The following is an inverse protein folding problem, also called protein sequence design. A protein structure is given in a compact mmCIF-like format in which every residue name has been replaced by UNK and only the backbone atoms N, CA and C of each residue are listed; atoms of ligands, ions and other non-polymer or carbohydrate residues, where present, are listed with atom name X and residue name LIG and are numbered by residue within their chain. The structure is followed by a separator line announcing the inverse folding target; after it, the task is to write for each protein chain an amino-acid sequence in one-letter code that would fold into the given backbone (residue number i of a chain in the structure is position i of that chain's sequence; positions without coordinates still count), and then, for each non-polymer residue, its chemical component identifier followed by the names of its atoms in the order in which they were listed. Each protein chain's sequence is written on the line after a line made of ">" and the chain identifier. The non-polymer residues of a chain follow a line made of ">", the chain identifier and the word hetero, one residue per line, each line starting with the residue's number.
data_IF_886898794122
#
_entry.id   IF_886898794122
#
_cell.length_a   1.000
_cell.length_b   1.000
_cell.length_c   1.000
_cell.angle_alpha   90.00
_cell.angle_beta   90.00
_cell.angle_gamma   90.00
#
_symmetry.space_group_name_H-M   'P 1'
#
loop_
_entity.id
_entity.type
_entity.pdbx_description
1 polymer ?
#
# COMPACT_ATOMS: atom_id res chain seq x y z
N UNK A 1 -48.36 -48.77 9.12
CA UNK A 1 -47.41 -48.25 8.14
C UNK A 1 -46.62 -47.44 9.27
N UNK A 2 -45.31 -47.92 8.81
CA UNK A 2 -43.71 -47.26 8.60
C UNK A 2 -43.34 -46.36 9.75
N UNK A 3 -42.27 -46.27 10.01
CA UNK A 3 -42.32 -45.83 11.60
C UNK A 3 -41.12 -44.48 11.33
N UNK A 4 -40.98 -43.52 12.60
CA UNK A 4 -40.41 -42.35 12.65
C UNK A 4 -38.71 -42.61 12.26
N UNK A 5 -38.03 -41.83 11.50
CA UNK A 5 -35.95 -42.18 11.85
C UNK A 5 -35.94 -40.66 12.49
N UNK A 6 -35.53 -41.08 13.79
CA UNK A 6 -34.66 -40.02 14.29
C UNK A 6 -33.31 -40.83 13.76
N UNK A 7 -32.19 -39.57 13.46
CA UNK A 7 -30.80 -39.89 13.39
C UNK A 7 -30.07 -39.47 14.30
N UNK A 8 -29.66 -39.95 15.40
CA UNK A 8 -29.10 -39.40 16.63
C UNK A 8 -27.52 -40.18 15.98
N UNK A 9 -26.38 -39.18 15.87
CA UNK A 9 -25.22 -40.24 16.78
C UNK A 9 -24.56 -41.15 16.63
N UNK A 10 -23.29 -40.92 15.12
CA UNK A 10 -22.73 -41.64 15.06
C UNK A 10 -21.05 -40.27 15.32
N UNK A 11 -20.47 -40.27 16.33
CA UNK A 11 -19.20 -40.92 16.63
C UNK A 11 -18.15 -40.68 16.87
N UNK A 12 -17.46 -39.66 17.33
CA UNK A 12 -16.29 -39.23 17.49
C UNK A 12 -15.51 -40.65 17.44
N UNK A 13 -14.50 -40.59 16.43
CA UNK A 13 -13.15 -41.38 16.30
C UNK A 13 -12.79 -41.29 15.15
N UNK A 14 -11.46 -40.69 15.34
CA UNK A 14 -10.51 -41.15 13.90
C UNK A 14 -9.30 -39.42 14.08
N UNK A 15 -8.67 -40.00 15.66
CA UNK A 15 -7.20 -39.28 16.28
C UNK A 15 -6.33 -40.11 15.42
N UNK A 16 -4.94 -39.04 15.11
CA UNK A 16 -4.07 -39.64 14.79
C UNK A 16 -3.40 -40.27 13.49
N UNK A 17 -2.58 -39.41 13.03
CA UNK A 17 -1.03 -39.96 12.81
C UNK A 17 -1.04 -39.75 10.86
N UNK A 18 -0.73 -38.88 10.23
CA UNK A 18 0.28 -39.30 9.83
C UNK A 18 1.04 -38.07 9.01
N UNK A 19 2.33 -37.89 9.68
CA UNK A 19 3.49 -37.35 9.76
C UNK A 19 3.65 -37.19 8.08
N UNK A 20 3.95 -36.58 7.08
CA UNK A 20 4.28 -36.88 5.56
C UNK A 20 5.61 -35.80 6.33
N UNK A 21 6.95 -36.75 6.06
CA UNK A 21 8.18 -36.28 5.77
C UNK A 21 8.30 -35.49 4.65
N UNK A 22 9.32 -34.33 4.81
CA UNK A 22 9.86 -33.54 3.51
C UNK A 22 10.34 -34.21 2.43
N UNK A 23 9.51 -34.53 0.99
CA UNK A 23 10.44 -34.92 -0.15
C UNK A 23 11.07 -33.65 -1.10
N UNK A 24 12.25 -33.74 -0.69
CA UNK A 24 12.93 -32.20 -1.51
C UNK A 24 13.31 -32.89 -2.83
N UNK A 25 11.88 -32.08 -3.96
CA UNK A 25 11.94 -32.21 -5.50
C UNK A 25 12.50 -30.96 -6.20
N UNK A 26 13.82 -31.90 -6.77
CA UNK A 26 14.69 -30.71 -7.44
C UNK A 26 14.37 -30.34 -8.61
N UNK A 27 14.19 -28.35 -8.58
CA UNK A 27 13.73 -27.49 -9.41
C UNK A 27 14.40 -28.14 -10.97
N UNK A 28 13.78 -27.93 -12.21
CA UNK A 28 14.54 -28.19 -13.58
C UNK A 28 14.41 -26.85 -14.50
N UNK A 29 15.60 -26.29 -14.29
CA UNK A 29 16.00 -24.91 -14.40
C UNK A 29 16.22 -25.24 -16.23
N UNK A 30 15.28 -24.76 -17.03
CA UNK A 30 15.18 -24.61 -18.32
C UNK A 30 16.41 -23.44 -19.12
N UNK A 31 16.78 -23.80 -19.74
CA UNK A 31 18.20 -22.91 -20.43
C UNK A 31 17.41 -22.23 -21.49
N UNK A 32 17.81 -20.82 -21.86
CA UNK A 32 17.71 -20.29 -22.65
C UNK A 32 18.63 -18.93 -22.91
N UNK A 33 20.20 -19.31 -23.21
CA UNK A 33 20.86 -18.61 -24.11
C UNK A 33 21.10 -17.14 -23.88
N UNK A 34 22.08 -16.81 -23.30
CA UNK A 34 22.92 -15.35 -23.59
C UNK A 34 24.20 -15.53 -24.22
N UNK A 35 24.93 -14.66 -25.43
CA UNK A 35 25.71 -15.16 -25.76
C UNK A 35 27.29 -14.67 -25.40
N UNK A 36 28.54 -14.94 -25.39
CA UNK A 36 29.39 -14.56 -24.83
C UNK A 36 30.44 -14.54 -26.20
N UNK A 37 31.14 -13.80 -26.35
CA UNK A 37 32.87 -14.51 -26.83
C UNK A 37 33.84 -14.44 -25.31
N UNK A 38 34.37 -14.80 -25.23
CA UNK A 38 35.19 -15.53 -24.98
C UNK A 38 36.63 -14.56 -25.44
N UNK A 39 37.90 -15.13 -24.52
CA UNK A 39 39.05 -15.85 -24.64
C UNK A 39 39.67 -16.33 -24.19
N UNK A 40 39.85 -17.95 -24.28
CA UNK A 40 41.41 -18.50 -24.27
C UNK A 40 42.37 -18.79 -22.97
N UNK A 41 42.59 -19.37 -22.30
CA UNK A 41 42.79 -20.41 -22.87
C UNK A 41 43.86 -21.91 -21.37
N UNK A 42 43.76 -22.92 -21.31
CA UNK A 42 44.14 -24.59 -21.41
C UNK A 42 45.01 -24.63 -20.28
N UNK A 43 45.09 -25.82 -20.41
CA UNK A 43 45.10 -26.45 -18.97
C UNK A 43 46.60 -27.32 -18.28
N UNK A 44 46.23 -27.93 -17.44
CA UNK A 44 46.75 -29.92 -16.87
C UNK A 44 48.37 -30.09 -15.94
N UNK A 45 48.37 -30.45 -15.58
CA UNK A 45 47.87 -31.97 -15.22
C UNK A 45 47.85 -32.15 -13.25
N UNK A 46 46.95 -32.83 -12.94
CA UNK A 46 46.70 -34.51 -12.49
C UNK A 46 48.13 -34.17 -11.27
N UNK A 47 47.64 -35.09 -10.17
CA UNK A 47 47.23 -36.36 -9.98
C UNK A 47 45.87 -36.78 -8.40
N UNK A 48 45.80 -37.85 -8.02
CA UNK A 48 45.53 -38.22 -6.42
C UNK A 48 46.84 -39.05 -6.09
N UNK A 49 46.48 -38.91 -4.37
CA UNK A 49 46.75 -39.85 -3.58
C UNK A 49 46.88 -40.03 -2.26
N UNK A 50 46.19 -40.90 -1.73
CA UNK A 50 46.04 -40.94 -0.11
C UNK A 50 47.59 -41.86 0.64
N UNK A 51 47.96 -41.45 1.41
CA UNK A 51 48.18 -42.48 2.49
C UNK A 51 48.66 -41.99 4.25
N UNK A 52 48.44 -42.86 4.99
CA UNK A 52 47.86 -42.94 6.34
C UNK A 52 49.42 -42.94 7.25
N UNK A 53 49.39 -42.05 8.27
CA UNK A 53 50.22 -42.60 9.22
C UNK A 53 49.57 -42.63 10.78
N UNK A 54 49.86 -43.87 11.39
CA UNK A 54 48.95 -44.01 12.98
C UNK A 54 49.90 -43.94 14.18
N UNK A 55 49.75 -43.70 15.41
CA UNK A 55 50.78 -43.48 16.33
C UNK A 55 49.40 -43.31 17.39
N UNK A 56 49.68 -43.31 18.95
CA UNK A 56 48.91 -43.58 19.49
C UNK A 56 48.73 -43.38 20.90
N UNK A 57 47.59 -43.55 21.54
CA UNK A 57 46.94 -43.33 23.53
C UNK A 57 47.65 -42.40 23.96
N UNK A 58 47.29 -42.04 25.38
CA UNK A 58 46.17 -42.20 25.86
C UNK A 58 45.13 -41.18 26.23
N UNK A 59 43.85 -41.18 27.24
CA UNK A 59 43.47 -41.75 27.92
C UNK A 59 41.52 -41.43 28.34
N UNK A 60 40.69 -41.80 29.51
CA UNK A 60 39.70 -41.45 29.47
C UNK A 60 39.26 -40.73 30.65
N UNK A 61 38.14 -39.84 30.33
CA UNK A 61 37.42 -39.55 31.76
C UNK A 61 36.14 -39.06 31.39
N UNK A 62 34.96 -40.34 31.71
CA UNK A 62 33.86 -40.34 31.28
C UNK A 62 32.99 -39.57 32.51
N UNK A 63 32.09 -38.33 32.53
CA UNK A 63 30.96 -38.41 33.53
C UNK A 63 30.01 -38.46 32.87
N UNK A 64 28.63 -39.13 33.72
CA UNK A 64 27.30 -39.38 33.86
C UNK A 64 27.37 -38.40 34.48
N UNK A 65 25.59 -38.14 34.22
CA UNK A 65 25.03 -37.66 34.97
C UNK A 65 24.94 -35.72 34.58
N UNK A 66 23.77 -35.92 33.70
CA UNK A 66 23.39 -34.25 33.35
C UNK A 66 21.87 -34.22 32.37
N UNK A 67 20.71 -34.45 33.14
CA UNK A 67 19.52 -34.61 32.07
C UNK A 67 19.13 -33.10 31.46
N UNK A 68 19.31 -33.63 30.20
CA UNK A 68 18.89 -32.68 28.98
C UNK A 68 17.59 -32.13 29.44
N UNK A 69 17.33 -31.27 29.51
CA UNK A 69 16.27 -30.60 30.35
C UNK A 69 15.06 -30.42 28.96
N UNK A 70 14.04 -31.59 28.79
CA UNK A 70 12.99 -31.74 27.55
C UNK A 70 12.72 -30.13 27.24
N UNK A 71 13.03 -29.48 26.37
CA UNK A 71 12.39 -28.32 25.84
C UNK A 71 11.23 -28.63 25.56
N UNK A 72 9.91 -28.00 26.45
CA UNK A 72 8.39 -28.34 26.37
C UNK A 72 8.15 -28.30 25.10
N UNK A 73 7.46 -29.51 24.62
CA UNK A 73 6.82 -29.68 23.03
C UNK A 73 5.61 -28.67 22.81
N UNK A 74 6.17 -27.87 21.39
CA UNK A 74 5.77 -27.01 20.67
C UNK A 74 4.25 -26.80 21.11
N UNK A 75 3.78 -25.73 22.04
CA UNK A 75 2.32 -25.63 22.86
C UNK A 75 1.75 -25.21 21.48
N UNK A 76 0.54 -26.14 20.75
CA UNK A 76 -0.16 -26.54 19.67
C UNK A 76 -0.74 -24.88 20.70
N UNK A 77 -1.37 -23.86 19.47
CA UNK A 77 -2.10 -22.90 19.69
C UNK A 77 -3.58 -22.98 20.57
N UNK A 78 -3.55 -22.78 22.31
CA UNK A 78 -4.91 -23.22 22.40
C UNK A 78 -5.85 -21.76 21.72
N UNK A 79 -7.09 -22.84 21.59
CA UNK A 79 -8.29 -22.37 21.14
C UNK A 79 -8.63 -20.81 21.49
N UNK A 80 -8.31 -19.76 20.52
CA UNK A 80 -8.32 -18.34 21.11
C UNK A 80 -9.89 -18.21 21.59
N UNK A 81 -9.54 -17.78 22.66
CA UNK A 81 -11.30 -17.19 23.51
C UNK A 81 -12.05 -16.51 22.46
N UNK A 82 -12.88 -16.49 22.82
CA UNK A 82 -13.94 -15.68 22.50
C UNK A 82 -14.07 -14.21 22.80
N UNK A 83 -14.13 -13.27 22.18
CA UNK A 83 -13.58 -11.89 22.37
C UNK A 83 -14.74 -11.03 21.78
N UNK A 84 -15.07 -10.45 22.99
CA UNK A 84 -16.79 -10.01 22.62
C UNK A 84 -16.46 -8.36 21.73
N UNK A 85 -14.91 -8.01 21.75
CA UNK A 85 -14.31 -6.52 21.17
C UNK A 85 -14.59 -7.09 19.64
N UNK A 86 -13.65 -8.37 19.60
CA UNK A 86 -13.84 -8.86 17.73
C UNK A 86 -15.54 -8.81 17.46
N UNK A 87 -16.40 -9.39 18.04
CA UNK A 87 -17.44 -9.49 17.87
C UNK A 87 -18.32 -7.85 17.55
N UNK A 88 -18.19 -7.19 18.30
CA UNK A 88 -18.60 -5.92 18.50
C UNK A 88 -17.99 -4.97 17.48
N UNK A 89 -16.57 -4.73 16.80
CA UNK A 89 -15.92 -4.62 15.69
C UNK A 89 -16.59 -5.41 14.38
N UNK A 90 -17.12 -6.11 14.37
CA UNK A 90 -17.47 -7.08 13.07
C UNK A 90 -19.18 -6.73 12.89
N UNK A 91 -19.66 -6.00 13.90
CA UNK A 91 -21.00 -5.58 13.84
C UNK A 91 -20.56 -4.29 13.01
N UNK A 92 -19.80 -3.25 13.91
CA UNK A 92 -20.13 -2.21 13.96
C UNK A 92 -19.58 -1.86 12.21
N UNK A 93 -18.61 -2.37 11.98
CA UNK A 93 -18.37 -1.91 10.51
C UNK A 93 -19.30 -3.04 9.54
N UNK A 94 -20.72 -3.39 10.03
CA UNK A 94 -21.81 -4.36 8.57
C UNK A 94 -20.51 -5.34 8.08
N UNK A 95 -19.56 -6.12 8.48
CA UNK A 95 -18.67 -7.25 7.91
C UNK A 95 -19.55 -8.32 7.40
N UNK A 96 -19.63 -8.66 5.98
CA UNK A 96 -20.59 -9.67 5.78
C UNK A 96 -19.94 -11.03 6.73
N UNK A 97 -21.08 -12.01 7.07
CA UNK A 97 -21.68 -12.63 7.90
C UNK A 97 -20.53 -13.91 7.71
N UNK A 98 -19.89 -13.99 6.45
CA UNK A 98 -18.94 -14.93 5.58
C UNK A 98 -17.83 -14.94 6.19
N UNK A 99 -17.01 -13.75 6.81
CA UNK A 99 -16.01 -13.50 7.24
C UNK A 99 -15.86 -13.97 8.83
N UNK A 100 -15.43 -15.03 9.42
CA UNK A 100 -15.33 -15.85 10.47
C UNK A 100 -14.48 -14.70 11.62
N UNK A 101 -14.93 -14.81 12.41
CA UNK A 101 -13.88 -13.52 13.61
C UNK A 101 -13.03 -14.47 14.01
N UNK A 102 -12.34 -15.20 13.66
CA UNK A 102 -10.57 -15.95 13.78
C UNK A 102 -10.43 -15.34 12.59
N UNK A 103 -10.64 -14.69 11.81
CA UNK A 103 -9.75 -14.20 10.35
C UNK A 103 -10.24 -12.47 10.61
N UNK A 104 -11.19 -12.25 11.26
CA UNK A 104 -11.18 -10.78 11.99
C UNK A 104 -10.00 -10.60 13.29
N UNK A 105 -9.73 -11.68 13.99
CA UNK A 105 -8.27 -11.29 15.16
C UNK A 105 -7.40 -11.73 14.76
N UNK A 106 -7.12 -12.52 13.43
CA UNK A 106 -5.74 -12.37 12.61
C UNK A 106 -5.38 -11.30 12.32
N UNK A 107 -6.20 -10.34 11.89
CA UNK A 107 -5.76 -8.73 11.03
C UNK A 107 -5.09 -8.17 12.49
N UNK A 108 -5.53 -8.12 13.50
CA UNK A 108 -5.21 -7.38 14.00
C UNK A 108 -3.90 -7.54 14.97
N UNK A 109 -3.19 -8.65 14.06
CA UNK A 109 -2.10 -9.60 15.11
C UNK A 109 -1.08 -9.28 13.78
N UNK A 110 -0.28 -8.09 13.99
CA UNK A 110 0.67 -7.98 13.30
C UNK A 110 1.97 -8.77 13.21
N UNK A 111 2.97 -8.82 11.93
CA UNK A 111 4.40 -9.41 12.62
C UNK A 111 5.23 -8.78 13.16
N UNK A 112 4.96 -7.81 13.43
CA UNK A 112 6.33 -7.38 14.52
C UNK A 112 5.99 -8.03 16.16
N UNK A 113 4.22 -8.87 16.26
CA UNK A 113 4.15 -9.42 17.50
C UNK A 113 4.23 -10.57 17.28
N UNK A 114 4.13 -11.33 16.07
CA UNK A 114 3.91 -12.87 15.63
C UNK A 114 4.47 -12.93 14.00
N UNK A 115 6.16 -13.50 14.44
CA UNK A 115 7.02 -13.57 13.70
C UNK A 115 6.20 -14.75 12.70
N UNK A 116 4.86 -15.52 13.32
CA UNK A 116 4.67 -17.02 12.01
C UNK A 116 4.08 -15.93 10.94
N UNK A 117 3.92 -16.31 9.88
CA UNK A 117 3.05 -15.83 8.95
C UNK A 117 1.55 -16.78 8.78
N UNK A 118 1.70 -17.66 9.07
CA UNK A 118 0.18 -18.03 9.35
C UNK A 118 -0.92 -17.59 10.53
N UNK A 119 0.09 -16.98 11.05
CA UNK A 119 -0.72 -15.93 12.55
C UNK A 119 -0.59 -14.57 12.70
N UNK A 120 -0.17 -14.25 11.77
CA UNK A 120 0.00 -12.71 11.50
C UNK A 120 -1.04 -12.28 10.05
N UNK A 121 -1.00 -10.52 10.10
CA UNK A 121 -1.79 -10.25 9.05
C UNK A 121 -0.99 -9.91 8.11
N UNK A 122 0.12 -10.22 7.59
CA UNK A 122 1.08 -9.51 7.26
C UNK A 122 0.88 -10.06 5.20
N UNK A 123 0.25 -11.16 5.18
CA UNK A 123 -0.22 -11.21 3.93
C UNK A 123 -1.96 -11.57 3.86
N UNK A 124 -2.63 -10.95 3.95
CA UNK A 124 -3.41 -10.02 4.37
C UNK A 124 -3.25 -8.65 4.37
N UNK A 125 -2.39 -8.21 4.59
CA UNK A 125 -2.08 -6.90 4.75
C UNK A 125 -1.65 -5.97 3.05
N UNK A 126 -1.13 -7.21 2.39
CA UNK A 126 -0.58 -7.22 1.25
C UNK A 126 -1.72 -7.16 0.40
N UNK A 127 -2.33 -8.13 0.46
CA UNK A 127 -3.88 -8.55 -0.65
C UNK A 127 -4.51 -7.04 -0.61
N UNK A 128 -4.91 -6.86 0.53
CA UNK A 128 -5.87 -5.58 1.20
C UNK A 128 -5.12 -4.06 0.26
N UNK A 129 -4.03 -3.99 0.56
CA UNK A 129 -2.97 -2.71 0.25
C UNK A 129 -2.91 -2.80 -1.56
N UNK A 130 -2.48 -4.02 -2.48
CA UNK A 130 -3.06 -3.85 -3.02
C UNK A 130 -4.05 -3.60 -3.66
N UNK A 131 -5.36 -3.87 -3.59
CA UNK A 131 -6.45 -3.55 -4.02
C UNK A 131 -7.15 -2.58 -3.68
N UNK A 132 -7.03 -1.76 -1.95
CA UNK A 132 -6.48 -0.68 -1.99
C UNK A 132 -6.24 0.85 -2.79
N UNK A 133 -4.97 0.64 -3.52
CA UNK A 133 -4.14 1.03 -4.15
C UNK A 133 -4.69 0.87 -5.63
N UNK A 134 -4.83 0.23 -5.68
CA UNK A 134 -5.81 0.31 -7.37
C UNK A 134 -7.36 0.61 -7.29
N UNK A 135 -7.82 0.40 -6.45
CA UNK A 135 -9.34 1.30 -6.35
C UNK A 135 -9.38 2.73 -6.31
N UNK A 136 -8.54 2.94 -5.18
CA UNK A 136 -8.12 4.56 -4.99
C UNK A 136 -7.30 5.34 -6.43
N UNK A 137 -6.35 4.28 -7.13
CA UNK A 137 -5.68 5.03 -8.32
C UNK A 137 -6.69 5.36 -9.24
N UNK A 138 -7.44 4.17 -9.81
CA UNK A 138 -8.25 4.07 -10.81
C UNK A 138 -9.45 5.48 -10.86
N UNK A 139 -9.86 5.59 -9.53
CA UNK A 139 -10.83 6.47 -8.73
C UNK A 139 -10.28 7.67 -9.50
N UNK A 140 -8.73 7.89 -8.78
CA UNK A 140 -8.40 9.05 -8.96
C UNK A 140 -8.13 9.50 -10.30
N UNK A 141 -7.73 8.62 -11.58
CA UNK A 141 -7.28 8.90 -13.01
C UNK A 141 -8.70 9.27 -13.44
N UNK A 142 -9.68 8.63 -13.21
CA UNK A 142 -10.72 8.79 -14.00
C UNK A 142 -11.39 9.90 -13.50
N UNK A 143 -11.54 10.60 -12.27
CA UNK A 143 -11.79 11.66 -11.71
C UNK A 143 -11.50 12.81 -12.34
N UNK A 144 -10.33 12.67 -11.93
CA UNK A 144 -9.06 13.44 -13.05
C UNK A 144 -7.55 13.34 -13.75
N UNK A 145 -8.23 12.97 -14.57
CA UNK A 145 -7.11 12.73 -15.93
C UNK A 145 -6.11 13.38 -16.59
N UNK A 146 -6.08 14.71 -16.11
CA UNK A 146 -5.19 15.35 -15.92
C UNK A 146 -4.20 15.95 -14.51
N UNK A 147 -4.62 14.96 -13.35
CA UNK A 147 -3.59 15.63 -12.64
C UNK A 147 -2.49 14.79 -12.79
N UNK A 148 -0.79 15.98 -12.48
CA UNK A 148 0.38 16.04 -12.43
C UNK A 148 0.45 15.10 -11.23
N UNK A 149 1.95 13.38 -11.72
CA UNK A 149 2.24 12.67 -11.12
C UNK A 149 2.54 12.95 -9.87
N UNK A 150 2.90 14.18 -9.75
CA UNK A 150 3.40 14.41 -8.29
C UNK A 150 2.59 14.81 -6.73
N UNK A 151 1.27 15.49 -7.57
CA UNK A 151 0.12 15.39 -6.92
C UNK A 151 -0.85 13.92 -7.05
N UNK A 152 -0.88 13.31 -7.84
CA UNK A 152 -1.22 11.27 -7.72
C UNK A 152 -0.69 11.06 -6.90
N UNK A 153 0.55 10.95 -6.45
CA UNK A 153 0.86 10.33 -5.25
C UNK A 153 1.02 11.30 -4.14
N UNK A 154 1.11 12.46 -3.68
CA UNK A 154 0.56 12.75 -3.15
C UNK A 154 -1.24 12.64 -2.65
N UNK A 155 -2.10 12.64 -3.60
CA UNK A 155 -3.56 11.97 -3.28
C UNK A 155 -3.54 10.99 -2.79
N UNK A 156 -2.77 9.85 -3.56
CA UNK A 156 -2.98 8.47 -3.19
C UNK A 156 -2.33 8.13 -1.66
N UNK A 157 -1.53 8.72 -1.46
CA UNK A 157 -1.16 8.88 -0.11
C UNK A 157 -2.17 9.54 1.38
N UNK A 158 -2.67 10.71 0.75
CA UNK A 158 -4.15 11.17 1.54
C UNK A 158 -4.85 10.24 1.30
N UNK A 159 -5.84 9.31 0.54
CA UNK A 159 -6.19 8.41 0.67
C UNK A 159 -6.22 6.53 1.51
N UNK A 160 -4.59 6.37 1.12
CA UNK A 160 -4.16 5.26 1.68
C UNK A 160 -2.78 5.29 2.59
N UNK A 161 -2.31 5.93 2.87
CA UNK A 161 -1.58 6.45 3.47
C UNK A 161 -1.44 6.04 4.84
N UNK A 162 -0.26 5.77 5.61
CA UNK A 162 -0.21 5.49 7.06
C UNK A 162 -1.37 6.21 8.18
N UNK A 163 -0.50 7.52 8.52
CA UNK A 163 -1.35 8.40 8.80
C UNK A 163 -3.25 8.62 8.83
N UNK A 164 -3.27 8.31 7.58
CA UNK A 164 -4.80 8.51 7.19
C UNK A 164 -5.52 6.95 7.59
N UNK A 165 -4.92 5.74 7.28
CA UNK A 165 -5.35 4.52 7.76
C UNK A 165 -5.62 4.42 9.23
N UNK A 166 -4.34 5.26 10.09
CA UNK A 166 -4.90 5.38 11.58
C UNK A 166 -5.37 5.88 12.04
N UNK A 167 -5.72 6.96 11.62
CA UNK A 167 -7.00 7.75 12.06
C UNK A 167 -8.41 6.27 11.24
N UNK A 168 -8.79 5.93 10.37
CA UNK A 168 -9.72 5.23 10.07
C UNK A 168 -10.06 4.11 10.88
N UNK A 169 -8.70 3.29 10.85
CA UNK A 169 -8.72 2.34 11.98
C UNK A 169 -8.99 2.80 13.67
N UNK A 170 -8.33 3.98 13.97
CA UNK A 170 -8.87 4.48 15.43
C UNK A 170 -10.30 4.99 15.57
N UNK A 171 -10.93 5.45 14.35
CA UNK A 171 -12.38 5.75 14.23
C UNK A 171 -14.01 4.30 14.08
N UNK A 172 -13.00 3.36 13.74
CA UNK A 172 -13.64 2.30 13.95
C UNK A 172 -13.74 1.38 15.25
N UNK A 173 -12.99 2.24 16.52
CA UNK A 173 -12.79 1.61 17.86
C UNK A 173 -11.68 0.97 18.19
N UNK A 174 -11.20 0.80 17.07
CA UNK A 174 -9.76 0.03 17.14
C UNK A 174 -9.10 0.29 18.32
N UNK A 175 -8.41 -0.42 19.21
CA UNK A 175 -7.28 0.22 20.49
C UNK A 175 -5.96 -0.60 20.85
N UNK A 176 -4.99 -0.33 20.47
CA UNK A 176 -3.86 -0.77 20.16
C UNK A 176 -3.34 -1.24 21.74
N UNK A 177 -3.00 -2.41 21.98
CA UNK A 177 -2.22 -3.47 22.75
C UNK A 177 -0.97 -2.57 23.75
N UNK A 178 -0.68 -2.35 24.93
CA UNK A 178 0.52 -1.77 25.68
C UNK A 178 1.57 -2.84 24.65
N UNK A 179 1.41 -3.50 25.02
CA UNK A 179 2.60 -4.67 24.84
C UNK A 179 1.73 -6.36 24.06
N UNK A 180 2.47 -6.85 23.05
CA UNK A 180 1.96 -8.36 22.44
C UNK A 180 2.33 -9.47 23.50
N UNK A 181 1.48 -10.05 23.62
CA UNK A 181 0.97 -10.93 24.41
C UNK A 181 0.15 -11.84 24.56
N UNK A 182 0.15 -13.48 25.06
CA UNK A 182 -0.75 -14.40 24.71
C UNK A 182 -2.16 -13.96 25.95
N UNK A 183 -1.49 -13.08 26.72
CA UNK A 183 -2.99 -13.12 27.36
C UNK A 183 -3.52 -11.82 27.58
N UNK A 184 -3.48 -10.88 25.95
CA UNK A 184 -4.24 -9.74 25.56
C UNK A 184 -5.13 -9.92 24.85
N UNK A 185 -6.44 -9.77 24.87
CA UNK A 185 -7.27 -9.76 24.06
C UNK A 185 -7.08 -9.57 22.80
N UNK A 186 -7.57 -10.62 22.41
CA UNK A 186 -7.31 -11.13 20.92
C UNK A 186 -8.29 -9.94 19.52
N UNK A 187 -8.98 -8.85 20.36
CA UNK A 187 -9.70 -7.34 19.81
C UNK A 187 -8.54 -6.51 20.02
N UNK A 188 -7.58 -6.54 20.62
CA UNK A 188 -7.15 -5.63 20.94
C UNK A 188 -5.26 -4.99 19.75
N UNK A 189 -5.13 -4.34 18.94
CA UNK A 189 -4.02 -4.48 17.96
C UNK A 189 -2.80 -4.67 18.61
N UNK A 190 -2.48 -5.72 18.12
CA UNK A 190 -1.52 -6.18 18.95
C UNK A 190 0.76 -5.95 17.64
N UNK A 191 1.20 -4.92 18.72
CA UNK A 191 2.43 -5.08 17.72
C UNK A 191 3.48 -4.66 18.83
N UNK A 192 4.58 -4.51 18.40
CA UNK A 192 5.87 -4.20 19.02
C UNK A 192 6.09 -2.50 18.78
N UNK A 193 5.09 -1.84 19.51
CA UNK A 193 5.84 -0.19 19.88
C UNK A 193 7.17 -0.10 19.51
N UNK A 194 7.84 1.10 18.47
CA UNK A 194 9.14 1.91 18.46
C UNK A 194 8.98 2.91 19.56
N UNK A 195 10.09 2.90 20.21
CA UNK A 195 10.43 4.26 20.83
C UNK A 195 10.55 5.21 20.46
N UNK A 196 9.87 6.27 20.74
CA UNK A 196 10.11 7.45 20.13
C UNK A 196 11.31 8.37 19.50
N UNK A 197 12.67 7.51 20.29
CA UNK A 197 13.89 7.93 20.02
C UNK A 197 14.29 6.62 19.10
N UNK A 198 13.83 6.13 19.07
CA UNK A 198 14.45 4.61 18.49
C UNK A 198 14.03 5.09 16.57
N UNK A 199 15.05 4.92 15.78
CA UNK A 199 15.33 4.75 14.63
C UNK A 199 14.28 4.03 13.94
N UNK A 200 13.38 4.62 13.24
CA UNK A 200 12.95 3.62 12.16
C UNK A 200 14.31 3.03 11.20
N UNK A 201 14.00 1.90 11.39
CA UNK A 201 15.36 0.74 10.72
C UNK A 201 15.92 1.45 8.73
N UNK A 202 16.70 2.59 9.36
CA UNK A 202 16.79 2.81 8.05
C UNK A 202 17.77 2.47 6.95
N UNK A 203 18.74 1.61 7.58
CA UNK A 203 19.94 0.87 7.51
C UNK A 203 19.64 0.06 6.47
N UNK A 204 19.89 -0.12 4.93
CA UNK A 204 19.58 -1.52 4.33
C UNK A 204 19.78 -0.89 2.92
N UNK A 205 19.96 -1.51 1.78
CA UNK A 205 20.27 -1.71 0.22
C UNK A 205 19.12 -1.05 0.05
N UNK A 206 18.41 0.22 -0.93
CA UNK A 206 17.19 0.31 -1.63
C UNK A 206 17.12 -0.99 -3.14
N UNK A 207 15.98 -0.40 -3.86
CA UNK A 207 16.11 -0.46 -5.23
C UNK A 207 16.79 0.36 -5.56
N UNK A 208 17.07 1.16 -5.51
CA UNK A 208 18.44 1.90 -6.14
C UNK A 208 19.65 2.18 -5.44
N UNK A 209 20.45 2.95 -6.80
CA UNK A 209 22.10 3.49 -6.02
C UNK A 209 21.08 4.77 -5.27
N UNK A 210 21.45 4.77 -4.29
CA UNK A 210 21.28 6.02 -3.50
C UNK A 210 22.54 7.11 -3.09
N UNK A 211 22.69 8.10 -3.42
CA UNK A 211 23.51 8.90 -3.02
C UNK A 211 23.15 10.20 -3.42
N UNK A 212 23.45 10.82 -2.12
CA UNK A 212 22.41 12.15 -1.47
C UNK A 212 22.65 13.37 -3.33
N UNK A 213 23.65 13.24 -3.89
CA UNK A 213 23.22 14.25 -5.12
C UNK A 213 22.89 13.53 -6.38
N UNK A 214 22.76 12.37 -6.58
CA UNK A 214 21.54 11.60 -7.75
C UNK A 214 20.22 11.85 -7.62
N UNK A 215 19.92 12.92 -8.54
CA UNK A 215 18.54 13.63 -8.67
C UNK A 215 17.79 11.97 -9.18
N UNK A 216 16.37 12.36 -8.38
CA UNK A 216 15.30 11.00 -8.63
C UNK A 216 14.51 11.94 -9.36
N UNK A 217 14.53 11.20 -11.12
CA UNK A 217 12.93 11.74 -11.55
C UNK A 217 12.00 11.34 -11.17
N UNK A 218 11.00 11.53 -12.01
CA UNK A 218 9.31 11.40 -11.88
C UNK A 218 8.77 10.09 -12.16
N UNK A 219 9.15 9.56 -13.80
CA UNK A 219 9.09 8.87 -14.30
C UNK A 219 9.59 7.78 -13.54
N UNK A 220 10.82 7.30 -13.08
CA UNK A 220 11.52 6.29 -12.67
C UNK A 220 10.81 6.09 -11.48
N UNK A 221 9.94 6.73 -10.52
CA UNK A 221 9.20 6.35 -9.17
C UNK A 221 8.29 4.98 -9.65
N UNK A 222 7.84 5.06 -10.63
CA UNK A 222 6.48 4.19 -11.31
C UNK A 222 6.99 2.95 -11.10
N UNK A 223 7.87 2.45 -11.24
CA UNK A 223 8.66 1.29 -11.81
C UNK A 223 9.66 0.79 -10.64
N UNK A 224 10.24 1.77 -9.76
CA UNK A 224 11.33 1.25 -8.69
C UNK A 224 10.90 2.05 -7.52
N UNK A 225 10.13 3.13 -7.00
CA UNK A 225 9.93 3.21 -5.92
C UNK A 225 8.12 2.70 -5.31
N UNK A 226 7.41 2.49 -4.31
CA UNK A 226 6.63 2.61 -3.81
C UNK A 226 5.09 2.90 -4.04
N UNK A 227 4.31 2.57 -3.65
CA UNK A 227 2.26 2.84 -4.35
C UNK A 227 2.35 4.84 -3.88
N UNK A 228 3.48 5.01 -3.09
CA UNK A 228 3.12 6.82 -2.64
C UNK A 228 4.57 7.30 -3.60
N UNK A 229 5.48 6.68 -4.18
CA UNK A 229 6.24 6.85 -5.08
C UNK A 229 7.83 7.35 -4.03
N UNK A 230 8.05 6.88 -2.85
CA UNK A 230 8.82 7.02 -2.04
C UNK A 230 10.11 5.45 -1.83
N UNK A 231 10.92 5.22 -1.90
CA UNK A 231 12.40 4.83 -1.92
C UNK A 231 11.58 3.55 -1.04
N UNK A 232 11.65 1.91 -1.80
CA UNK A 232 11.59 0.84 -1.17
C UNK A 232 13.24 0.15 -0.32
N UNK A 233 13.17 0.44 0.25
CA UNK A 233 13.71 -0.18 1.28
C UNK A 233 13.99 -2.07 1.02
N UNK A 234 15.30 -2.48 0.41
CA UNK A 234 14.74 -4.05 0.90
C UNK A 234 15.82 -4.50 2.19
N UNK A 235 14.54 -4.16 3.14
CA UNK A 235 15.20 -4.79 4.18
C UNK A 235 14.16 -6.26 4.59
N UNK A 236 14.41 -7.44 5.26
CA UNK A 236 13.78 -8.26 5.51
C UNK A 236 13.30 -8.23 6.97
N UNK A 237 13.27 -7.03 7.62
CA UNK A 237 13.35 -6.51 8.90
C UNK A 237 11.25 -6.38 9.54
N UNK A 238 10.50 -7.00 8.53
CA UNK A 238 9.32 -7.01 8.73
C UNK A 238 8.39 -7.10 10.47
N UNK A 239 9.34 -7.68 10.82
CA UNK A 239 9.35 -8.11 12.09
C UNK A 239 10.07 -7.15 13.22
N UNK A 240 10.66 -5.89 12.81
CA UNK A 240 10.83 -4.55 13.97
C UNK A 240 9.45 -4.41 14.37
N UNK A 241 10.07 -3.34 15.64
CA UNK A 241 9.36 -2.37 15.95
C UNK A 241 8.75 -1.39 14.74
N UNK A 242 7.33 -1.21 15.12
CA UNK A 242 6.83 -0.22 14.29
C UNK A 242 6.25 0.90 14.62
N UNK A 243 6.24 1.97 13.94
CA UNK A 243 5.26 2.98 15.05
C UNK A 243 3.88 2.96 14.95
N UNK A 244 3.45 3.66 16.01
CA UNK A 244 1.73 3.02 15.59
C UNK A 244 0.82 3.53 14.13
N UNK A 245 1.36 4.17 13.64
CA UNK A 245 0.94 4.60 12.39
C UNK A 245 0.82 3.33 11.41
N UNK A 246 1.90 2.87 11.58
CA UNK A 246 2.33 1.60 10.46
C UNK A 246 1.67 0.20 10.62
N UNK A 247 1.18 -0.13 11.96
CA UNK A 247 0.47 -0.89 12.45
C UNK A 247 -1.27 -0.84 12.64
N UNK A 248 -1.21 -0.07 12.37
CA UNK A 248 -3.07 0.55 12.06
C UNK A 248 -2.82 0.11 10.41
N UNK A 249 -2.36 0.87 9.93
CA UNK A 249 -2.44 0.44 8.40
C UNK A 249 -2.14 -0.39 8.03
N UNK A 250 -0.93 -1.45 8.34
CA UNK A 250 -1.55 -2.93 8.18
C UNK A 250 -2.66 -3.69 8.60
N UNK A 251 -3.72 -3.27 9.61
CA UNK A 251 -4.28 -4.11 9.85
C UNK A 251 -5.78 -3.59 8.79
N UNK A 252 -5.77 -2.31 8.72
CA UNK A 252 -6.89 -1.42 7.66
C UNK A 252 -6.46 -2.12 6.66
N UNK A 253 -5.40 -2.44 5.86
CA UNK A 253 -5.46 -3.01 5.14
C UNK A 253 -5.57 -4.82 4.84
N UNK A 254 -5.26 -5.07 5.96
CA UNK A 254 -5.45 -6.91 6.08
C UNK A 254 -7.28 -7.43 6.51
N UNK A 255 -7.87 -6.11 6.73
CA UNK A 255 -9.63 -6.32 7.13
C UNK A 255 -9.76 -6.31 5.46
N UNK A 256 -9.37 -5.24 4.57
CA UNK A 256 -10.02 -5.12 3.31
C UNK A 256 -9.63 -6.22 2.45
N UNK A 257 -8.31 -7.09 2.68
CA UNK A 257 -7.72 -7.96 2.30
C UNK A 257 -8.81 -9.37 2.58
N UNK A 258 -9.03 -9.56 4.00
CA UNK A 258 -9.97 -10.36 4.42
C UNK A 258 -11.20 -10.68 4.04
N UNK A 259 -11.98 -9.41 3.51
CA UNK A 259 -13.37 -9.02 3.19
C UNK A 259 -13.00 -9.55 1.68
N UNK A 260 -12.23 -9.36 1.04
CA UNK A 260 -11.83 -9.87 -0.18
C UNK A 260 -11.77 -11.34 -0.48
N UNK A 261 -11.13 -12.36 0.79
CA UNK A 261 -10.89 -13.57 0.84
C UNK A 261 -12.19 -13.89 0.50
N UNK A 262 -13.09 -13.56 1.86
CA UNK A 262 -14.10 -14.39 2.11
C UNK A 262 -15.36 -13.90 1.84
N UNK A 263 -15.54 -12.89 1.12
CA UNK A 263 -17.02 -12.22 0.59
C UNK A 263 -16.45 -11.39 -0.60
N UNK A 264 -15.37 -11.80 -1.42
CA UNK A 264 -15.12 -11.70 -3.31
C UNK A 264 -15.22 -10.29 -3.03
N UNK A 265 -14.52 -10.19 -4.29
CA UNK A 265 -14.28 -8.23 -4.94
C UNK A 265 -14.72 -7.33 -4.54
N UNK A 266 -16.82 -7.97 -5.40
CA UNK A 266 -17.43 -7.00 -5.07
C UNK A 266 -18.03 -6.18 -4.03
N UNK A 267 -17.87 -7.21 -2.52
CA UNK A 267 -17.79 -6.74 -1.25
C UNK A 267 -16.32 -5.80 -1.04
N UNK A 268 -15.14 -6.24 -1.14
CA UNK A 268 -14.08 -5.14 -0.93
C UNK A 268 -13.90 -3.81 -1.72
N UNK A 269 -14.21 -3.94 -2.93
CA UNK A 269 -14.89 -2.80 -3.67
C UNK A 269 -15.86 -1.79 -3.34
N UNK A 270 -16.99 -2.72 -2.52
CA UNK A 270 -17.78 -1.50 -1.90
C UNK A 270 -17.54 -0.88 -0.54
N UNK A 271 -16.74 -2.00 0.43
CA UNK A 271 -16.14 -1.32 1.58
C UNK A 271 -14.92 -0.37 1.75
N UNK A 272 -14.07 -0.57 0.13
CA UNK A 272 -13.34 0.55 0.20
C UNK A 272 -14.12 1.67 -0.37
N UNK A 273 -14.86 1.78 -1.11
CA UNK A 273 -15.65 3.30 -1.78
C UNK A 273 -16.52 4.10 -0.61
N UNK A 274 -17.34 3.05 0.36
CA UNK A 274 -18.07 3.55 1.86
C UNK A 274 -16.80 4.01 3.04
N UNK A 275 -15.86 3.50 2.98
CA UNK A 275 -14.75 4.06 4.52
C UNK A 275 -13.83 4.63 3.79
N UNK A 276 -13.11 4.55 2.68
CA UNK A 276 -11.59 5.58 2.15
C UNK A 276 -12.57 5.95 0.75
N UNK A 277 -12.58 5.80 0.27
CA UNK A 277 -13.27 7.03 -0.92
C UNK A 277 -14.12 8.08 -0.80
N UNK A 278 -15.01 7.42 0.29
CA UNK A 278 -15.69 8.46 1.03
C UNK A 278 -15.73 10.05 1.51
N UNK A 279 -14.52 9.55 2.13
CA UNK A 279 -13.78 10.97 2.81
C UNK A 279 -13.46 12.04 1.90
N UNK A 280 -13.20 13.65 1.96
CA UNK A 280 -13.45 14.37 1.22
C UNK A 280 -12.20 14.95 1.43
N UNK A 281 -11.34 15.10 0.27
CA UNK A 281 -9.57 15.25 -0.13
C UNK A 281 -9.69 16.78 -0.70
N UNK A 282 -9.21 17.31 -0.20
CA UNK A 282 -9.52 18.91 -0.81
C UNK A 282 -7.86 18.79 -1.97
N UNK A 283 -7.63 18.31 -3.22
CA UNK A 283 -6.97 18.38 -4.33
C UNK A 283 -6.34 19.76 -4.37
N UNK A 284 -7.15 20.46 -4.16
CA UNK A 284 -6.22 22.05 -4.57
C UNK A 284 -4.93 22.68 -3.77
N UNK A 285 -5.02 22.03 -2.37
CA UNK A 285 -4.34 21.96 -1.51
C UNK A 285 -2.73 21.78 -1.81
N UNK A 286 -2.94 20.85 -2.52
CA UNK A 286 -1.56 19.65 -2.76
C UNK A 286 -0.98 20.32 -3.70
N UNK A 287 -0.91 21.01 -4.56
CA UNK A 287 -0.41 21.66 -5.85
C UNK A 287 0.78 22.63 -5.43
N UNK A 288 1.94 22.47 -5.83
CA UNK A 288 2.91 23.62 -5.87
C UNK A 288 3.60 23.88 -6.90
N UNK A 289 3.39 25.12 -7.53
CA UNK A 289 4.45 25.80 -8.55
C UNK A 289 5.27 26.80 -8.16
N UNK A 290 6.22 26.59 -9.55
CA UNK A 290 7.71 27.10 -8.97
C UNK A 290 7.63 28.38 -9.89
N UNK A 291 7.39 28.03 -11.24
CA UNK A 291 7.13 28.88 -12.03
C UNK A 291 5.44 29.33 -13.30
N UNK A 292 4.72 29.21 -12.44
CA UNK A 292 3.35 29.03 -12.65
C UNK A 292 3.20 29.93 -14.38
N UNK A 293 3.72 31.52 -14.15
CA UNK A 293 3.82 31.96 -15.47
C UNK A 293 4.30 31.20 -17.02
N UNK A 294 5.70 31.09 -17.07
CA UNK A 294 6.22 30.05 -17.94
C UNK A 294 5.53 28.37 -18.14
N UNK A 295 4.98 27.64 -17.06
CA UNK A 295 4.07 26.68 -17.19
C UNK A 295 2.76 27.23 -17.85
N UNK A 296 2.31 28.17 -17.82
CA UNK A 296 0.64 28.41 -18.28
C UNK A 296 1.10 28.78 -19.79
N UNK A 297 2.18 29.30 -20.15
CA UNK A 297 2.76 30.34 -21.15
C UNK A 297 2.80 28.84 -22.08
N UNK A 298 4.12 27.75 -21.36
CA UNK A 298 3.99 26.39 -22.40
C UNK A 298 2.65 25.53 -22.65
N UNK A 299 1.61 25.64 -21.40
CA UNK A 299 0.45 25.08 -21.68
C UNK A 299 -0.38 25.50 -22.75
N UNK A 300 -0.33 26.91 -23.31
CA UNK A 300 -1.21 27.85 -24.22
C UNK A 300 -0.30 27.06 -25.38
N UNK A 301 1.04 27.46 -25.79
CA UNK A 301 1.53 26.83 -26.69
C UNK A 301 2.00 25.01 -27.18
N UNK A 302 1.81 24.41 -26.03
CA UNK A 302 1.06 22.88 -26.06
C UNK A 302 -0.08 22.56 -27.08
N UNK A 303 -1.43 23.62 -26.79
CA UNK A 303 -2.37 23.68 -26.73
C UNK A 303 -3.20 24.09 -28.12
N UNK A 304 -2.06 24.66 -29.10
CA UNK A 304 -1.90 26.05 -30.00
C UNK A 304 -3.16 27.26 -29.42
N UNK A 305 -3.27 27.23 -28.22
CA UNK A 305 -3.60 28.91 -28.02
C UNK A 305 -2.81 30.04 -28.12
N UNK A 306 -3.24 31.19 -27.97
CA UNK A 306 -2.85 32.36 -27.98
C UNK A 306 -2.27 32.80 -26.80
N UNK A 307 -0.81 33.41 -27.10
CA UNK A 307 -0.09 33.28 -26.16
C UNK A 307 -0.65 34.05 -24.67
N UNK A 308 -0.90 34.31 -23.26
CA UNK A 308 -1.16 34.02 -22.22
C UNK A 308 -1.03 35.74 -21.84
N UNK A 309 -1.99 36.75 -21.63
CA UNK A 309 -1.96 38.01 -21.79
C UNK A 309 -2.74 38.56 -20.17
N UNK A 310 -1.90 38.65 -19.36
CA UNK A 310 -2.47 39.37 -17.84
C UNK A 310 -3.03 40.71 -18.37
N UNK A 311 -4.31 40.92 -17.77
CA UNK A 311 -5.38 42.12 -17.82
C UNK A 311 -5.73 42.30 -16.36
N UNK A 312 -5.35 43.65 -15.70
CA UNK A 312 -6.04 44.07 -14.49
C UNK A 312 -7.57 44.33 -14.97
N UNK A 313 -8.71 43.73 -13.90
CA UNK A 313 -10.02 43.27 -14.30
C UNK A 313 -9.96 44.91 -12.96
N UNK A 314 -10.00 45.02 -12.13
CA UNK A 314 -10.57 45.93 -10.60
C UNK A 314 -9.13 46.26 -10.27
N UNK A 315 -8.92 47.10 -9.63
CA UNK A 315 -8.34 47.18 -8.32
C UNK A 315 -8.36 48.09 -7.47
N UNK A 316 -7.97 48.46 -6.50
CA UNK A 316 -8.18 49.07 -4.91
C UNK A 316 -7.45 49.45 -4.48
N UNK A 317 -7.24 50.69 -3.86
CA UNK A 317 -6.02 51.03 -2.50
C UNK A 317 -4.74 51.42 -3.60
N UNK A 318 -4.45 51.03 -4.72
CA UNK A 318 -3.37 50.88 -5.25
C UNK A 318 -1.49 51.60 -4.27
N UNK A 319 -2.77 53.27 -3.81
CA UNK A 319 -1.27 53.75 -2.68
C UNK A 319 -1.62 53.57 -1.41
N UNK A 320 -1.91 52.72 -1.10
CA UNK A 320 -2.59 52.44 0.51
C UNK A 320 -1.86 51.23 1.13
N UNK A 321 -1.16 50.74 2.47
CA UNK A 321 -0.31 49.82 2.74
C UNK A 321 -1.31 48.14 2.17
N UNK A 322 -2.17 48.16 2.19
CA UNK A 322 -2.75 46.98 1.69
C UNK A 322 -3.78 47.18 -0.14
N UNK A 323 -3.06 47.51 -0.86
CA UNK A 323 -3.88 47.43 -2.52
C UNK A 323 -4.48 46.00 -2.58
N UNK A 324 -5.06 45.83 -3.65
CA UNK A 324 -5.89 45.05 -4.28
C UNK A 324 -6.10 44.94 -5.48
N UNK A 325 -5.53 44.44 -6.27
CA UNK A 325 -5.48 44.21 -7.59
C UNK A 325 -6.11 42.71 -7.92
N UNK A 326 -6.82 42.88 -8.55
CA UNK A 326 -7.69 41.70 -9.44
C UNK A 326 -6.99 41.49 -10.66
N UNK A 327 -6.62 40.10 -10.97
CA UNK A 327 -5.43 40.18 -12.64
C UNK A 327 -6.37 38.97 -12.91
N UNK A 328 -7.17 38.68 -14.38
CA UNK A 328 -7.46 37.96 -15.18
C UNK A 328 -6.27 37.35 -16.28
N UNK A 329 -6.16 36.76 -16.19
CA UNK A 329 -4.85 36.20 -17.55
C UNK A 329 -6.05 35.25 -18.80
N UNK A 330 -5.93 36.14 -20.06
CA UNK A 330 -6.43 35.55 -21.10
C UNK A 330 -5.76 35.17 -22.64
N UNK A 331 -6.10 34.25 -23.04
CA UNK A 331 -5.48 33.58 -24.40
C UNK A 331 -7.33 34.10 -25.20
N UNK A 332 -6.25 35.12 -26.00
CA UNK A 332 -7.38 35.85 -26.88
C UNK A 332 -8.38 36.53 -26.13
N UNK A 333 -9.66 36.24 -26.54
CA UNK A 333 -11.08 36.64 -25.30
C UNK A 333 -11.21 35.60 -24.20
N UNK A 334 -10.91 34.37 -24.40
CA UNK A 334 -11.29 33.52 -23.21
C UNK A 334 -9.95 33.83 -21.89
N UNK A 335 -10.88 33.79 -20.91
CA UNK A 335 -10.50 34.05 -19.15
C UNK A 335 -9.77 32.62 -18.93
N UNK A 336 -8.42 32.48 -19.06
CA UNK A 336 -7.78 31.19 -18.42
C UNK A 336 -8.20 30.89 -16.55
N UNK A 337 -7.89 31.85 -15.79
CA UNK A 337 -7.72 32.52 -14.46
C UNK A 337 -7.63 33.42 -13.84
N UNK A 338 -8.24 33.59 -12.67
CA UNK A 338 -8.49 35.05 -12.10
C UNK A 338 -8.10 34.89 -10.79
N UNK A 339 -7.36 36.00 -10.36
CA UNK A 339 -6.72 35.93 -8.79
C UNK A 339 -6.87 37.17 -8.74
N UNK A 340 -7.16 37.65 -6.92
CA UNK A 340 -6.85 38.79 -5.98
C UNK A 340 -5.16 38.59 -5.34
N UNK A 341 -4.44 39.82 -5.38
CA UNK A 341 -3.30 39.94 -4.97
C UNK A 341 -2.61 41.59 -4.63
N UNK A 342 -1.94 41.50 -3.63
CA UNK A 342 -1.21 43.06 -2.64
C UNK A 342 -0.21 43.24 -3.64
N UNK A 343 0.12 43.11 -4.60
CA UNK A 343 1.16 43.97 -5.92
C UNK A 343 0.75 42.61 -6.96
N UNK A 344 0.45 44.12 -8.19
CA UNK A 344 0.37 43.08 -9.79
C UNK A 344 1.20 42.10 -9.81
N UNK A 345 2.40 41.97 -9.40
CA UNK A 345 3.22 40.49 -9.65
C UNK A 345 3.07 39.30 -9.21
N UNK A 346 2.02 39.44 -7.87
CA UNK A 346 1.54 38.36 -7.32
C UNK A 346 0.19 38.10 -7.39
N UNK A 347 -0.72 39.21 -8.14
CA UNK A 347 -2.19 38.95 -8.47
C UNK A 347 -1.71 37.75 -9.56
N UNK A 348 -0.77 38.50 -10.62
CA UNK A 348 -0.22 37.60 -12.04
C UNK A 348 -0.29 36.26 -11.71
N UNK A 349 0.72 35.90 -10.72
CA UNK A 349 0.88 34.77 -10.30
C UNK A 349 0.01 33.46 -9.66
N UNK A 350 -1.13 34.10 -8.97
CA UNK A 350 -2.03 33.26 -8.32
C UNK A 350 -3.08 33.39 -9.36
N UNK A 351 -2.91 33.99 -10.05
CA UNK A 351 -4.20 34.24 -11.72
C UNK A 351 -3.50 32.97 -12.39
N UNK A 352 -1.75 32.77 -12.72
CA UNK A 352 -1.60 31.75 -13.41
C UNK A 352 -1.62 30.27 -12.66
N UNK A 353 -1.28 30.28 -11.74
CA UNK A 353 -1.84 29.31 -10.59
C UNK A 353 -3.07 28.69 -10.80
N UNK A 354 -4.54 29.95 -10.56
CA UNK A 354 -5.64 29.25 -10.74
C UNK A 354 -5.96 28.75 -12.47
N UNK A 355 -4.95 29.05 -13.29
CA UNK A 355 -5.86 28.32 -14.53
C UNK A 355 -4.79 27.49 -14.69
N UNK A 356 -3.57 27.11 -14.10
CA UNK A 356 -2.97 25.80 -14.02
C UNK A 356 -3.76 24.95 -13.48
N UNK A 357 -4.49 25.12 -12.20
CA UNK A 357 -5.62 24.68 -11.02
C UNK A 357 -6.54 24.16 -11.89
N UNK A 358 -7.20 24.94 -12.76
CA UNK A 358 -8.41 24.83 -13.55
C UNK A 358 -8.29 23.42 -14.67
N UNK A 359 -7.37 23.93 -15.22
CA UNK A 359 -6.57 22.41 -16.09
C UNK A 359 -6.44 21.37 -15.40
N UNK A 360 -5.92 21.08 -14.39
CA UNK A 360 -5.09 19.75 -14.28
C UNK A 360 -6.32 19.25 -13.19
N UNK A 361 -7.39 20.36 -12.68
CA UNK A 361 -8.01 19.47 -12.17
C UNK A 361 -10.32 19.44 -12.63
N UNK A 362 -9.53 19.94 -14.06
CA UNK A 362 -10.93 19.11 -14.95
C UNK A 362 -11.32 17.83 -14.61
N UNK A 363 -12.12 17.95 -14.05
CA UNK A 363 -13.80 16.69 -14.12
C UNK A 363 -14.45 16.63 -14.62
N UNK A 364 -14.43 15.48 -15.20
CA UNK A 364 -15.21 15.35 -16.60
C UNK A 364 -16.94 14.25 -15.67
N UNK A 365 -16.93 14.46 -14.60
CA UNK A 365 -18.50 14.39 -13.93
C UNK A 365 -18.11 12.81 -13.70
N UNK A 366 -19.01 12.03 -13.88
CA UNK A 366 -19.98 10.66 -12.75
C UNK A 366 -19.41 9.47 -14.08
N UNK A 367 -18.39 8.78 -14.26
CA UNK A 367 -17.78 8.47 -15.22
C UNK A 367 -18.53 6.77 -14.71
N UNK A 368 -18.14 5.43 -15.75
CA UNK A 368 -17.74 4.14 -15.17
C UNK A 368 -16.49 3.78 -14.95
N UNK A 369 -15.89 3.41 -13.84
CA UNK A 369 -15.11 2.75 -13.34
C UNK A 369 -14.38 2.20 -14.19
N UNK A 370 -13.04 1.40 -14.53
CA UNK A 370 -12.60 0.18 -15.22
C UNK A 370 -13.22 -0.74 -14.38
N UNK A 371 -13.04 -0.97 -13.07
CA UNK A 371 -13.46 -2.20 -12.15
C UNK A 371 -14.72 -2.27 -12.44
N UNK A 372 -15.92 -1.55 -12.89
CA UNK A 372 -16.84 -2.37 -12.65
C UNK A 372 -17.32 -3.05 -13.82
N UNK A 373 -16.10 -2.75 -15.04
CA UNK A 373 -16.86 -3.68 -16.46
C UNK A 373 -16.41 -5.07 -16.20
N UNK A 374 -15.76 -5.51 -14.64
CA UNK A 374 -15.68 -6.89 -14.72
C UNK A 374 -16.27 -7.86 -14.15
N UNK A 375 -16.47 -8.33 -15.30
CA UNK A 375 -18.08 -9.74 -14.93
C UNK A 375 -17.77 -10.55 -13.92
N UNK A 376 -18.59 -10.35 -12.45
CA UNK A 376 -18.89 -11.51 -11.79
C UNK A 376 -19.01 -12.96 -11.99
N UNK A 377 -17.92 -13.76 -11.91
CA UNK A 377 -17.78 -14.94 -12.45
C UNK A 377 -19.11 -15.83 -12.02
N UNK A 378 -20.24 -16.43 -12.70
CA UNK A 378 -21.92 -16.80 -12.52
C UNK A 378 -22.76 -15.97 -12.62
N UNK A 379 -23.26 -14.58 -12.63
CA UNK A 379 -24.03 -13.97 -12.52
C UNK A 379 -24.85 -12.70 -13.71
N UNK A 380 -25.44 -13.18 -14.21
CA UNK A 380 -26.34 -12.37 -15.30
C UNK A 380 -25.60 -10.97 -16.44
N UNK A 381 -25.75 -11.05 -17.39
CA UNK A 381 -25.66 -9.84 -18.03
C UNK A 381 -26.41 -9.04 -18.25
N UNK A 382 -25.91 -7.84 -17.58
CA UNK A 382 -26.30 -6.03 -17.45
C UNK A 382 -24.90 -5.53 -18.12
N UNK A 383 -24.50 -5.72 -19.46
CA UNK A 383 -23.51 -5.46 -20.24
C UNK A 383 -23.79 -3.80 -20.08
N UNK A 384 -23.02 -2.98 -19.14
CA UNK A 384 -23.07 -1.55 -19.18
C UNK A 384 -21.85 -1.56 -20.47
N UNK A 385 -21.84 -0.96 -21.81
CA UNK A 385 -20.46 -0.65 -22.63
C UNK A 385 -19.76 0.54 -21.85
N UNK A 386 -18.45 0.08 -22.36
CA UNK A 386 -17.24 0.81 -21.78
C UNK A 386 -17.41 2.39 -22.63
N UNK A 387 -17.39 3.15 -21.44
CA UNK A 387 -17.18 4.92 -22.02
C UNK A 387 -15.97 5.07 -21.91
N UNK A 388 -15.19 5.13 -23.59
CA UNK A 388 -13.47 5.75 -23.46
C UNK A 388 -13.56 6.95 -22.22
N UNK A 389 -12.56 6.78 -21.82
CA UNK A 389 -11.81 7.58 -20.30
C UNK A 389 -11.05 8.72 -21.07
N UNK A 390 -11.42 10.40 -20.82
CA UNK A 390 -10.52 11.14 -21.24
C UNK A 390 -9.04 10.75 -21.07
N UNK A 391 -8.10 10.28 -21.86
CA UNK A 391 -6.47 10.01 -21.34
C UNK A 391 -5.83 11.51 -21.57
N UNK A 392 -5.18 12.11 -20.74
CA UNK A 392 -4.14 13.48 -20.51
C UNK A 392 -2.59 13.16 -21.46
N UNK A 393 -2.12 14.23 -22.15
CA UNK A 393 -0.87 13.49 -22.52
C UNK A 393 0.37 13.99 -21.56
N UNK A 394 -0.10 14.41 -20.62
CA UNK A 394 0.74 14.50 -19.53
C UNK A 394 1.01 15.86 -18.71
N UNK A 395 1.66 16.35 -17.71
CA UNK A 395 2.01 17.43 -16.97
C UNK A 395 2.49 17.95 -18.09
N UNK A 396 2.92 19.81 -17.96
CA UNK A 396 3.90 20.23 -18.61
C UNK A 396 5.15 20.34 -17.59
N UNK A 397 6.50 20.38 -18.27
CA UNK A 397 7.93 19.97 -18.22
C UNK A 397 8.10 21.69 -18.47
N UNK A 398 9.11 21.73 -17.03
CA UNK A 398 9.64 23.18 -16.74
C UNK A 398 11.09 23.13 -17.08
#
# INVERSE_FOLDING_TARGET
>A
MMKRLHLERWSNQLLSQNTRSVSTCPRRHALAQNLLPRTTSIPAYVRMNSTSTLAPKSEEIVFEDGEQSLEPPIQQPSPQKPSAKVAALHARLSLPSKLPLQTLARTLITPSANNNPAFNNAGLSRIGGDLLNYHVSEYLICTYPRLPLAVFYASVLAYSGPDTLHLVGRDWGVQPAFAPGQEVDVGLLQYKHLSPNGETSSTGKTTRKEAPYFRRGMASRVVYDDEFGDTVRKSNQVTNPQPMNNAYASFVKALIGAVYLHAGRAAAKTFIEQHILSRHLDLDKLFQFSQPVRDLARLCAREDFEAPVARILSETGRHSRSPVFVVGIYSGREKLGEAPGASLNEARIRASVAGLKSWYLYSPGRRSLPSEMEIPSGGKEGVKSWEPVHVDIGEIIA
#
